data_IF_404622067422
#
_entry.id   IF_404622067422
#
_cell.length_a   1.000
_cell.length_b   1.000
_cell.length_c   1.000
_cell.angle_alpha   90.00
_cell.angle_beta   90.00
_cell.angle_gamma   90.00
#
_symmetry.space_group_name_H-M   'P 1'
#
loop_
_entity.id
_entity.type
_entity.pdbx_description
1 polymer ?
#
# COMPACT_ATOMS: atom_id res chain seq x y z
N UNK A 1 4.69 -23.95 -1.62
CA UNK A 1 3.12 -24.06 -1.89
C UNK A 1 3.32 -22.80 -2.17
N UNK A 2 2.39 -22.13 -3.22
CA UNK A 2 2.04 -20.89 -3.89
C UNK A 2 0.36 -20.56 -2.95
N UNK A 3 0.38 -19.69 -2.21
CA UNK A 3 -0.46 -19.70 -0.99
C UNK A 3 -1.75 -18.49 -1.53
N UNK A 4 -1.66 -17.81 -2.81
CA UNK A 4 -2.46 -17.09 -3.06
C UNK A 4 -3.09 -17.45 -4.85
N UNK A 5 -2.63 -19.06 -5.38
CA UNK A 5 -2.63 -19.40 -6.43
C UNK A 5 -4.27 -19.04 -7.04
N UNK A 6 -4.55 -18.37 -8.11
CA UNK A 6 -6.19 -18.52 -8.40
C UNK A 6 -6.30 -16.46 -8.33
N UNK A 7 -5.48 -16.30 -6.96
CA UNK A 7 -5.77 -15.12 -6.71
C UNK A 7 -5.81 -13.77 -7.71
N UNK A 8 -6.64 -12.71 -7.76
CA UNK A 8 -6.23 -11.36 -8.59
C UNK A 8 -5.72 -10.45 -7.16
N UNK A 9 -4.91 -9.89 -7.31
CA UNK A 9 -4.35 -8.49 -6.45
C UNK A 9 -4.23 -7.30 -7.90
N UNK A 10 -4.38 -6.24 -7.08
CA UNK A 10 -4.44 -4.57 -7.07
C UNK A 10 -3.49 -4.17 -6.05
N UNK A 11 -2.48 -3.36 -7.13
CA UNK A 11 -1.56 -2.81 -5.58
C UNK A 11 -1.44 -1.69 -6.74
N UNK A 12 -2.48 -0.40 -5.76
CA UNK A 12 -1.94 0.80 -5.67
C UNK A 12 -0.25 1.41 -6.07
N UNK A 13 -0.28 2.58 -6.77
CA UNK A 13 1.10 3.26 -7.11
C UNK A 13 2.39 2.20 -6.58
N UNK A 14 2.02 1.26 -7.43
CA UNK A 14 3.80 -0.35 -7.33
C UNK A 14 4.37 -0.19 -8.55
N UNK A 15 4.78 1.20 -9.23
CA UNK A 15 5.65 1.52 -10.44
C UNK A 15 7.52 1.02 -9.59
N UNK A 16 7.08 1.45 -7.99
CA UNK A 16 8.31 1.63 -7.30
C UNK A 16 8.49 0.99 -5.57
N UNK A 17 9.48 1.53 -4.67
CA UNK A 17 8.83 1.38 -3.70
C UNK A 17 8.80 0.10 -3.27
N UNK A 18 7.99 0.43 -1.80
CA UNK A 18 7.21 -1.03 -1.02
C UNK A 18 6.37 -1.84 -1.72
N UNK A 19 5.40 -0.83 -2.92
CA UNK A 19 4.07 -1.44 -3.34
C UNK A 19 4.54 -2.12 -4.82
N UNK A 20 6.23 -1.96 -5.42
CA UNK A 20 6.71 -2.72 -6.37
C UNK A 20 7.19 -4.01 -5.76
N UNK A 21 7.95 -4.06 -4.65
CA UNK A 21 8.12 -5.16 -3.67
C UNK A 21 6.91 -5.87 -3.70
N UNK A 22 5.85 -5.32 -3.14
CA UNK A 22 4.69 -6.21 -2.53
C UNK A 22 3.96 -6.83 -4.13
N UNK A 23 3.97 -6.20 -4.69
CA UNK A 23 3.50 -6.67 -6.37
C UNK A 23 3.84 -7.78 -6.69
N UNK A 24 5.46 -7.89 -6.48
CA UNK A 24 6.59 -9.18 -7.05
C UNK A 24 6.27 -10.09 -5.97
N UNK A 25 5.79 -9.90 -5.03
CA UNK A 25 5.81 -11.38 -3.56
C UNK A 25 4.08 -11.57 -4.10
N UNK A 26 3.51 -11.07 -4.14
CA UNK A 26 2.48 -11.11 -4.79
C UNK A 26 2.22 -12.06 -5.66
N UNK A 27 3.20 -11.68 -6.83
CA UNK A 27 2.88 -12.52 -8.08
C UNK A 27 4.27 -13.87 -7.99
N UNK A 28 4.95 -13.96 -6.91
CA UNK A 28 5.72 -15.00 -6.71
C UNK A 28 4.77 -16.43 -5.81
N UNK A 29 3.59 -15.87 -5.21
CA UNK A 29 3.04 -16.65 -4.18
C UNK A 29 1.94 -16.74 -5.01
N UNK A 30 1.59 -16.63 -6.24
CA UNK A 30 1.04 -16.66 -7.17
C UNK A 30 -0.37 -16.50 -7.96
N UNK A 31 -0.69 -15.01 -7.12
CA UNK A 31 -1.68 -14.13 -7.54
C UNK A 31 -1.20 -13.45 -9.21
N UNK A 32 -3.05 -13.26 -9.93
CA UNK A 32 -2.61 -12.45 -10.74
C UNK A 32 -2.56 -10.82 -10.55
N UNK A 33 -1.64 -10.32 -10.86
CA UNK A 33 -1.09 -9.06 -10.00
C UNK A 33 -1.60 -8.11 -11.15
N UNK A 34 -2.51 -6.91 -10.21
CA UNK A 34 -2.44 -5.25 -11.64
C UNK A 34 -1.40 -4.76 -10.87
N UNK A 35 -0.57 -4.18 -11.46
CA UNK A 35 0.53 -2.77 -11.46
C UNK A 35 0.07 -1.37 -11.55
N UNK A 36 -0.96 -1.01 -10.69
CA UNK A 36 -1.32 0.51 -10.64
C UNK A 36 -0.23 1.26 -10.59
N UNK A 37 -0.14 2.72 -11.52
CA UNK A 37 0.72 3.63 -11.35
C UNK A 37 -0.06 4.88 -11.64
N UNK A 38 0.67 5.68 -11.38
CA UNK A 38 0.19 7.40 -12.00
C UNK A 38 1.04 7.85 -13.03
N UNK A 39 2.14 8.10 -13.18
CA UNK A 39 3.03 8.32 -13.79
C UNK A 39 4.23 7.67 -14.54
N UNK A 40 5.06 7.01 -13.73
CA UNK A 40 6.10 5.82 -13.65
C UNK A 40 5.47 4.84 -14.40
N UNK A 41 5.64 4.45 -15.96
CA UNK A 41 4.66 3.90 -16.83
C UNK A 41 6.27 2.54 -16.61
N UNK A 42 7.60 3.34 -17.15
CA UNK A 42 8.75 1.99 -17.06
C UNK A 42 8.86 1.58 -15.92
N UNK A 43 8.61 2.08 -14.65
CA UNK A 43 8.46 1.77 -13.57
C UNK A 43 8.07 0.14 -13.34
N UNK A 44 6.52 0.55 -13.55
CA UNK A 44 4.87 -0.43 -13.38
C UNK A 44 5.54 -1.61 -14.55
N UNK A 45 5.95 -1.02 -15.56
CA UNK A 45 6.55 -2.45 -16.70
C UNK A 45 7.74 -2.91 -16.30
N UNK A 46 8.96 -2.49 -15.36
CA UNK A 46 10.01 -3.02 -14.95
C UNK A 46 8.82 -4.54 -14.15
N UNK A 47 8.52 -4.16 -12.99
CA UNK A 47 7.80 -4.91 -12.30
C UNK A 47 7.02 -5.98 -12.73
N UNK A 48 5.84 -5.29 -14.22
CA UNK A 48 5.22 -6.68 -14.48
C UNK A 48 6.39 -7.36 -15.69
N UNK A 49 7.88 -7.20 -15.83
CA UNK A 49 8.14 -7.94 -16.53
C UNK A 49 8.82 -8.37 -15.31
N UNK A 50 9.73 -8.35 -14.44
CA UNK A 50 9.97 -9.03 -13.17
C UNK A 50 9.16 -9.89 -12.85
N UNK A 51 7.75 -9.97 -12.49
CA UNK A 51 6.92 -11.01 -12.30
C UNK A 51 6.19 -12.37 -12.99
N UNK A 52 6.62 -11.59 -14.66
CA UNK A 52 6.53 -12.63 -16.12
C UNK A 52 7.57 -13.46 -15.82
N UNK A 53 8.78 -12.74 -15.97
CA UNK A 53 9.87 -13.60 -16.01
C UNK A 53 10.31 -14.70 -14.67
N UNK A 54 9.23 -14.43 -13.54
CA UNK A 54 9.26 -14.96 -12.47
C UNK A 54 8.13 -16.50 -12.62
N UNK A 55 7.43 -16.46 -14.09
CA UNK A 55 5.85 -17.23 -14.24
C UNK A 55 4.73 -16.64 -13.67
N UNK A 56 5.00 -15.80 -13.47
CA UNK A 56 3.62 -15.11 -12.30
C UNK A 56 3.18 -14.30 -13.48
N UNK A 57 1.69 -13.89 -13.41
CA UNK A 57 0.54 -12.80 -14.49
C UNK A 57 0.55 -11.35 -13.96
N UNK A 58 0.63 -10.57 -14.43
CA UNK A 58 0.64 -9.45 -14.32
C UNK A 58 0.31 -8.33 -15.10
N UNK A 59 -0.61 -7.22 -15.11
CA UNK A 59 -0.52 -6.33 -15.98
C UNK A 59 -0.08 -4.90 -15.29
N UNK A 60 0.22 -3.49 -16.07
CA UNK A 60 0.32 -2.39 -15.74
C UNK A 60 -1.19 -1.58 -16.07
N UNK A 61 -1.55 -0.73 -15.26
CA UNK A 61 -2.57 -0.37 -15.14
C UNK A 61 -2.32 1.31 -14.97
N UNK A 62 -2.18 1.93 -15.65
CA UNK A 62 -2.10 3.85 -15.51
C UNK A 62 -3.36 4.22 -15.22
N UNK A 63 -3.38 4.40 -13.66
CA UNK A 63 -4.41 5.41 -13.03
C UNK A 63 -3.65 6.44 -11.71
N UNK A 64 -4.55 7.45 -11.68
CA UNK A 64 -3.93 8.58 -10.00
C UNK A 64 -5.30 8.56 -9.12
N UNK A 65 -5.08 7.56 -8.21
CA UNK A 65 -5.93 7.35 -7.01
C UNK A 65 -6.86 8.30 -6.87
N UNK A 66 -6.19 9.46 -6.81
CA UNK A 66 -6.99 10.80 -6.33
C UNK A 66 -8.03 11.19 -7.22
N UNK A 67 -8.25 10.38 -8.27
CA UNK A 67 -9.41 10.60 -9.26
C UNK A 67 -10.05 9.17 -9.68
N UNK A 68 -11.83 10.03 -8.91
CA UNK A 68 -12.33 8.65 -9.43
C UNK A 68 -12.49 8.08 -10.95
N UNK A 69 -12.48 8.81 -11.68
CA UNK A 69 -13.00 7.95 -12.76
C UNK A 69 -11.82 7.05 -13.33
N UNK A 70 -10.66 7.29 -13.18
CA UNK A 70 -8.95 6.25 -12.77
C UNK A 70 -9.34 5.38 -12.03
N UNK A 71 -9.69 5.87 -11.11
CA UNK A 71 -10.11 4.14 -10.00
C UNK A 71 -11.34 3.15 -10.84
N UNK A 72 -12.51 4.20 -11.13
CA UNK A 72 -12.94 3.49 -12.46
C UNK A 72 -12.87 2.07 -13.39
N UNK A 73 -11.97 3.17 -14.20
CA UNK A 73 -10.98 2.11 -15.17
C UNK A 73 -10.23 0.90 -14.57
N UNK A 74 -9.40 1.39 -13.74
CA UNK A 74 -8.10 0.88 -13.17
C UNK A 74 -9.82 -0.79 -12.69
N UNK A 75 -10.30 -0.63 -12.19
CA UNK A 75 -11.06 -1.88 -11.85
C UNK A 75 -12.21 -2.54 -12.76
N UNK A 76 -12.56 -1.73 -13.73
CA UNK A 76 -13.01 -2.20 -15.07
C UNK A 76 -11.99 -3.33 -15.88
N UNK A 77 -10.47 -2.47 -15.66
CA UNK A 77 -9.72 -3.09 -16.81
C UNK A 77 -9.33 -4.47 -15.72
N UNK A 78 -8.69 -4.30 -14.43
CA UNK A 78 -8.66 -5.57 -13.36
C UNK A 78 -9.74 -6.93 -13.81
N UNK A 79 -11.16 -6.52 -14.05
CA UNK A 79 -12.00 -7.25 -14.44
C UNK A 79 -11.52 -7.96 -16.02
N UNK A 80 -11.55 -7.27 -16.45
CA UNK A 80 -11.31 -7.23 -17.87
C UNK A 80 -9.92 -8.33 -18.46
N UNK A 81 -9.06 -8.28 -17.29
CA UNK A 81 -7.57 -8.81 -17.50
C UNK A 81 -7.77 -10.26 -16.72
N UNK A 82 -8.60 -10.09 -15.29
CA UNK A 82 -8.02 -11.37 -14.68
C UNK A 82 -9.68 -11.69 -14.28
N UNK A 83 -10.58 -11.51 -14.30
CA UNK A 83 -12.27 -11.83 -14.53
C UNK A 83 -12.45 -11.32 -12.93
N UNK A 84 -12.02 -10.60 -11.97
CA UNK A 84 -12.12 -10.24 -10.47
C UNK A 84 -11.64 -9.56 -9.44
N UNK A 85 -12.05 -9.21 -8.56
CA UNK A 85 -10.74 -9.22 -7.38
C UNK A 85 -10.68 -9.76 -5.90
N UNK A 86 -9.98 -10.20 -5.23
CA UNK A 86 -9.85 -11.41 -4.43
C UNK A 86 -8.53 -10.07 -2.88
N UNK A 87 -7.86 -9.48 -3.78
CA UNK A 87 -7.11 -8.76 -2.77
C UNK A 87 -6.71 -7.26 -3.49
N UNK A 88 -7.29 -6.12 -2.46
CA UNK A 88 -6.71 -4.45 -2.58
C UNK A 88 -5.39 -4.20 -2.09
N UNK A 89 -4.66 -3.65 -2.18
CA UNK A 89 -3.34 -3.11 -1.19
C UNK A 89 -3.46 -1.60 -1.89
N UNK A 90 -3.21 -0.87 -1.13
CA UNK A 90 -4.10 0.55 -1.32
C UNK A 90 -2.35 0.92 -0.29
N UNK A 91 -1.34 0.96 -1.45
CA UNK A 91 -0.05 1.69 -1.12
C UNK A 91 0.02 2.67 -1.86
N UNK A 92 -0.47 3.67 -2.71
CA UNK A 92 0.13 4.56 -3.43
C UNK A 92 -0.15 5.96 -2.36
N UNK A 93 0.84 6.51 -2.40
CA UNK A 93 0.64 7.32 -1.26
C UNK A 93 1.93 8.38 -1.81
N UNK A 94 1.71 9.77 -1.14
CA UNK A 94 2.60 10.93 -1.07
C UNK A 94 3.26 11.50 0.26
N UNK A 95 4.17 12.13 0.43
CA UNK A 95 4.53 12.40 1.60
C UNK A 95 5.59 13.85 1.43
N UNK A 96 5.51 14.68 2.60
CA UNK A 96 6.16 15.74 2.29
C UNK A 96 6.54 16.25 4.11
N UNK A 97 7.87 16.77 4.39
CA UNK A 97 8.02 17.05 5.75
C UNK A 97 8.13 18.75 5.59
N UNK A 98 7.35 19.19 6.24
CA UNK A 98 7.36 20.92 6.23
C UNK A 98 7.17 21.38 7.86
N UNK A 99 8.30 22.30 8.23
CA UNK A 99 8.05 23.02 9.27
C UNK A 99 6.14 23.55 9.23
N UNK A 100 5.54 23.70 10.87
CA UNK A 100 4.07 23.89 10.91
C UNK A 100 4.18 25.23 9.76
N UNK A 101 4.79 26.27 9.97
CA UNK A 101 4.78 27.42 9.44
C UNK A 101 4.44 27.63 7.83
N UNK A 102 5.31 26.59 7.14
CA UNK A 102 5.74 26.33 5.71
C UNK A 102 4.35 25.40 5.69
N UNK A 103 3.69 24.87 6.24
CA UNK A 103 2.48 23.69 5.47
C UNK A 103 1.78 24.68 4.61
N UNK A 104 0.95 24.19 3.45
CA UNK A 104 0.44 24.76 2.45
C UNK A 104 -1.00 24.29 2.10
N UNK A 105 -2.34 24.86 2.06
CA UNK A 105 -3.35 24.10 1.68
C UNK A 105 -3.34 22.93 0.35
N UNK A 106 -2.56 23.80 -0.65
CA UNK A 106 -1.95 22.90 -1.56
C UNK A 106 -1.39 21.60 -1.46
N UNK A 107 -0.29 21.34 -0.55
CA UNK A 107 -0.01 20.24 0.01
C UNK A 107 -1.11 19.19 0.70
N UNK A 108 -1.47 19.99 2.18
CA UNK A 108 -2.24 19.69 3.01
C UNK A 108 -3.32 18.67 1.58
N UNK A 109 -4.06 19.45 0.82
CA UNK A 109 -4.72 18.40 -0.13
C UNK A 109 -3.95 17.28 -1.47
N UNK A 110 -3.13 17.98 -1.76
CA UNK A 110 -2.61 16.97 -1.98
C UNK A 110 -2.41 15.26 -1.55
N UNK A 111 -2.03 15.58 -0.38
CA UNK A 111 -1.83 14.36 0.58
C UNK A 111 -3.06 13.47 0.73
N UNK A 112 -3.88 14.04 1.50
CA UNK A 112 -5.24 13.81 1.64
C UNK A 112 -5.84 13.35 1.00
N UNK A 113 -5.61 13.77 -0.36
CA UNK A 113 -6.45 13.59 -1.63
C UNK A 113 -5.77 12.14 -2.41
N UNK A 114 -4.41 12.19 -2.11
CA UNK A 114 -3.32 10.57 -2.30
C UNK A 114 -3.92 9.50 -1.39
N UNK A 115 -3.62 9.69 -0.06
CA UNK A 115 -3.24 8.64 0.76
C UNK A 115 -4.82 8.56 1.33
N UNK A 116 -5.91 9.64 1.95
CA UNK A 116 -6.83 9.09 2.18
C UNK A 116 -8.05 9.04 1.49
N UNK A 117 -8.23 9.86 0.34
CA UNK A 117 -9.54 9.64 -0.51
C UNK A 117 -9.09 9.01 -1.58
N UNK A 118 -8.21 8.65 -2.11
CA UNK A 118 -7.52 7.41 -2.91
C UNK A 118 -7.87 6.29 -2.31
N UNK A 119 -7.48 6.13 -1.25
CA UNK A 119 -7.57 4.96 -0.50
C UNK A 119 -9.36 4.39 -0.45
N UNK A 120 -9.78 5.40 0.35
CA UNK A 120 -11.30 5.13 0.39
C UNK A 120 -12.04 4.78 -0.93
N UNK A 121 -11.88 5.65 -1.93
CA UNK A 121 -12.00 5.62 -3.36
C UNK A 121 -11.83 4.27 -4.21
N UNK A 122 -10.79 3.79 -3.89
CA UNK A 122 -10.52 2.78 -4.20
C UNK A 122 -11.03 1.13 -3.34
N UNK A 123 -11.74 1.24 -1.88
CA UNK A 123 -12.14 0.61 -1.47
C UNK A 123 -13.61 0.49 -1.64
N UNK A 124 -14.34 1.82 -1.93
CA UNK A 124 -15.68 1.89 -2.78
C UNK A 124 -15.93 1.62 -3.52
N UNK A 125 -15.13 1.67 -5.01
CA UNK A 125 -15.12 0.91 -6.39
C UNK A 125 -14.79 -0.60 -5.96
N UNK A 126 -13.32 -1.10 -5.49
CA UNK A 126 -13.07 -2.46 -5.21
C UNK A 126 -14.08 -2.99 -4.90
N UNK A 127 -14.79 -2.65 -3.61
CA UNK A 127 -16.08 -3.65 -3.11
C UNK A 127 -17.18 -4.02 -4.44
N UNK A 128 -16.95 -3.62 -5.51
CA UNK A 128 -18.21 -3.89 -6.47
C UNK A 128 -17.84 -5.45 -7.20
N UNK A 129 -16.48 -5.60 -7.31
CA UNK A 129 -15.38 -6.59 -7.77
C UNK A 129 -15.29 -7.52 -7.30
N UNK A 130 -15.23 -7.77 -5.95
CA UNK A 130 -15.35 -9.37 -4.61
C UNK A 130 -16.19 -10.20 -4.85
N UNK A 131 -15.92 -11.16 -4.91
CA UNK A 131 -16.96 -12.83 -5.34
C UNK A 131 -17.94 -12.70 -3.89
N UNK A 132 -18.60 -13.65 -3.70
CA UNK A 132 -19.04 -14.02 -2.66
C UNK A 132 -18.17 -14.56 -1.65
N UNK A 133 -17.23 -15.39 -2.16
CA UNK A 133 -16.21 -15.80 -0.87
C UNK A 133 -15.68 -14.65 -0.62
N UNK A 134 -15.70 -13.15 -0.51
CA UNK A 134 -14.75 -12.16 0.41
C UNK A 134 -13.50 -12.12 -0.67
N UNK A 135 -12.75 -11.57 0.76
CA UNK A 135 -11.55 -11.10 0.11
C UNK A 135 -10.68 -10.78 1.11
N UNK A 136 -9.56 -9.96 1.22
CA UNK A 136 -8.80 -9.11 1.53
C UNK A 136 -8.66 -7.05 1.07
N UNK A 137 -8.69 -6.64 1.81
CA UNK A 137 -7.75 -4.78 1.92
C UNK A 137 -6.90 -4.71 2.91
N UNK A 138 -5.56 -4.29 2.26
CA UNK A 138 -4.30 -4.02 2.91
C UNK A 138 -4.34 -2.57 2.74
N UNK A 139 -4.08 -1.64 3.92
CA UNK A 139 -3.74 -0.57 3.41
C UNK A 139 -2.21 -0.37 3.99
N UNK A 140 -1.66 0.35 3.38
CA UNK A 140 -0.45 0.74 3.98
C UNK A 140 -0.10 2.00 4.34
N UNK A 141 -0.12 2.13 5.52
CA UNK A 141 -0.06 3.24 7.01
C UNK A 141 1.44 3.24 6.83
N UNK A 142 1.49 3.99 8.43
CA UNK A 142 3.16 4.16 8.86
C UNK A 142 3.15 3.81 9.97
N UNK A 143 4.16 3.71 11.03
CA UNK A 143 4.36 3.75 12.06
C UNK A 143 4.44 5.44 12.45
N UNK A 144 4.26 6.52 11.59
CA UNK A 144 4.27 7.72 11.66
C UNK A 144 2.54 7.71 12.19
N UNK A 145 1.73 7.03 12.04
CA UNK A 145 0.28 7.21 12.37
C UNK A 145 0.21 7.59 13.97
N UNK A 146 1.12 6.71 14.83
CA UNK A 146 0.96 6.42 16.19
C UNK A 146 2.36 7.08 16.76
N UNK A 147 3.60 6.95 16.12
CA UNK A 147 4.54 7.89 16.16
C UNK A 147 5.25 8.91 15.27
N UNK A 148 4.55 10.21 15.59
CA UNK A 148 4.55 11.60 14.47
C UNK A 148 6.08 11.50 14.51
N UNK A 149 7.17 12.07 13.79
CA UNK A 149 8.04 12.59 13.65
C UNK A 149 7.66 14.09 13.73
N UNK A 150 8.39 15.22 14.14
CA UNK A 150 8.38 16.57 14.01
C UNK A 150 8.20 17.04 12.39
N UNK A 151 7.88 17.74 11.73
CA UNK A 151 7.79 18.65 10.49
C UNK A 151 6.79 17.53 9.45
N UNK A 152 6.15 16.63 10.18
CA UNK A 152 5.18 15.33 9.49
C UNK A 152 3.91 15.90 9.95
N UNK A 153 3.31 16.74 10.07
CA UNK A 153 1.83 16.99 10.73
C UNK A 153 0.58 16.52 9.26
N UNK A 154 0.60 16.85 8.72
CA UNK A 154 0.27 16.12 7.33
C UNK A 154 -0.02 15.03 7.02
N UNK A 155 1.18 14.26 6.91
CA UNK A 155 1.84 13.28 6.26
C UNK A 155 0.63 12.12 7.44
N UNK A 156 1.59 12.50 8.69
CA UNK A 156 1.51 11.84 10.04
C UNK A 156 -0.63 11.44 9.92
N UNK A 157 -1.32 12.70 10.18
CA UNK A 157 -2.51 13.18 10.23
C UNK A 157 -3.00 12.11 9.42
N UNK A 158 -2.84 12.14 7.72
CA UNK A 158 -3.14 11.19 6.65
C UNK A 158 -3.09 9.52 6.95
N UNK A 159 -2.28 8.98 7.92
CA UNK A 159 -1.77 7.67 7.94
C UNK A 159 -2.23 7.66 9.60
N UNK A 160 -2.52 8.66 10.34
CA UNK A 160 -3.92 7.98 11.12
C UNK A 160 -5.24 7.97 10.86
N UNK A 161 -5.64 8.78 10.11
CA UNK A 161 -6.88 8.42 9.51
C UNK A 161 -7.13 7.31 8.51
N UNK A 162 -6.03 6.45 7.87
CA UNK A 162 -6.00 5.79 7.30
C UNK A 162 -6.30 4.39 8.38
N UNK A 163 -5.65 4.47 9.63
CA UNK A 163 -5.99 3.45 10.49
C UNK A 163 -7.45 3.52 10.69
N UNK A 164 -8.27 4.57 11.16
CA UNK A 164 -8.93 4.73 11.39
C UNK A 164 -9.97 4.19 10.01
N UNK A 165 -10.00 4.53 8.84
CA UNK A 165 -10.54 3.90 7.99
C UNK A 165 -10.33 2.17 7.61
N UNK A 166 -9.41 1.94 8.13
CA UNK A 166 -9.22 0.18 8.48
C UNK A 166 -9.88 -0.21 9.21
N UNK A 167 -10.27 0.30 10.28
CA UNK A 167 -11.21 -0.43 11.75
C UNK A 167 -12.41 -0.22 11.63
N UNK A 168 -12.86 1.15 10.79
CA UNK A 168 -14.23 0.92 10.17
C UNK A 168 -14.62 0.19 9.34
N UNK A 169 -13.86 -0.10 8.11
CA UNK A 169 -14.37 -0.78 7.26
C UNK A 169 -14.01 -2.26 7.12
N UNK A 170 -13.28 -2.67 8.39
CA UNK A 170 -13.12 -4.09 8.53
C UNK A 170 -14.61 -3.94 9.50
N UNK A 171 -15.39 -3.41 10.47
CA UNK A 171 -16.75 -3.75 10.94
C UNK A 171 -17.32 -3.90 9.99
N UNK A 172 -17.66 -2.98 9.11
CA UNK A 172 -18.62 -2.55 7.80
C UNK A 172 -18.64 -3.90 6.84
N UNK A 173 -17.41 -4.63 6.34
CA UNK A 173 -17.28 -5.23 5.47
C UNK A 173 -17.12 -6.75 5.88
N UNK A 174 -16.69 -6.61 7.37
CA UNK A 174 -16.77 -8.00 8.06
C UNK A 174 -18.19 -8.86 7.54
N UNK A 175 -19.39 -8.75 7.73
CA UNK A 175 -20.66 -9.25 7.08
C UNK A 175 -20.52 -10.12 5.50
N UNK A 176 -19.92 -9.27 4.26
CA UNK A 176 -19.65 -9.64 3.29
C UNK A 176 -17.89 -11.04 3.25
N UNK A 177 -17.31 -11.11 4.30
CA UNK A 177 -16.43 -11.78 4.39
C UNK A 177 -15.02 -10.86 3.44
N UNK A 178 -14.97 -9.90 3.66
CA UNK A 178 -13.94 -8.87 3.24
C UNK A 178 -13.35 -8.31 5.03
N UNK A 179 -12.23 -8.87 4.69
CA UNK A 179 -10.63 -8.52 6.03
C UNK A 179 -10.39 -7.16 5.61
N UNK A 180 -10.23 -6.10 6.32
CA UNK A 180 -10.05 -5.05 6.11
C UNK A 180 -8.71 -4.65 7.15
N UNK A 181 -7.06 -4.44 6.91
CA UNK A 181 -6.18 -4.46 7.94
C UNK A 181 -5.03 -3.59 7.57
N UNK A 182 -4.28 -2.89 8.11
CA UNK A 182 -3.63 -2.04 7.69
C UNK A 182 -1.74 -2.63 8.25
N UNK A 183 -1.32 -2.41 7.04
CA UNK A 183 0.73 -2.12 7.68
C UNK A 183 1.07 -1.32 7.53
N UNK A 184 1.74 -1.11 8.97
CA UNK A 184 2.64 0.00 9.24
C UNK A 184 4.22 0.07 9.29
N UNK A 185 4.61 -0.04 7.96
CA UNK A 185 6.33 0.44 8.02
C UNK A 185 7.22 1.22 8.73
N UNK A 186 7.92 0.93 9.23
CA UNK A 186 9.13 1.59 9.56
C UNK A 186 9.96 2.69 8.43
N UNK A 187 10.92 2.92 8.56
CA UNK A 187 11.88 3.77 7.92
C UNK A 187 12.44 2.86 7.18
N UNK A 188 11.67 2.94 5.54
CA UNK A 188 12.36 1.72 4.61
C UNK A 188 12.56 2.37 3.44
N UNK A 189 13.77 2.25 3.16
CA UNK A 189 14.34 2.36 1.88
C UNK A 189 14.07 2.30 0.39
N UNK A 190 13.52 3.04 0.08
CA UNK A 190 12.93 3.32 -1.23
C UNK A 190 13.27 4.51 -2.13
N UNK A 191 12.97 4.66 -3.49
CA UNK A 191 13.61 5.63 -4.24
C UNK A 191 12.78 6.67 -3.83
N UNK A 192 11.68 6.84 -3.43
CA UNK A 192 10.79 7.68 -3.27
C UNK A 192 11.88 8.57 -1.65
N UNK A 193 11.98 7.86 -1.15
CA UNK A 193 12.73 8.37 0.07
C UNK A 193 14.16 8.77 0.41
N UNK A 194 14.74 8.39 -0.79
CA UNK A 194 16.18 8.41 -1.40
C UNK A 194 16.30 9.99 -2.10
N UNK A 195 15.41 9.90 -3.24
CA UNK A 195 15.17 11.04 -3.95
C UNK A 195 14.63 11.87 -2.79
N UNK A 196 14.32 12.72 -1.30
CA UNK A 196 14.22 13.20 -0.66
C UNK A 196 15.37 13.66 0.56
N UNK A 197 16.20 12.55 0.11
CA UNK A 197 17.75 12.30 0.93
C UNK A 197 17.80 11.95 2.45
N UNK A 198 16.41 11.54 2.53
CA UNK A 198 15.70 11.13 3.90
C UNK A 198 17.22 10.57 4.88
N UNK A 199 17.60 9.61 4.26
CA UNK A 199 18.64 8.20 4.83
C UNK A 199 20.05 9.73 5.31
N UNK A 200 20.54 10.04 4.17
CA UNK A 200 21.63 11.13 4.75
C UNK A 200 21.99 12.02 5.84
N UNK A 201 20.35 12.49 6.53
CA UNK A 201 20.46 13.18 7.01
C UNK A 201 20.43 12.95 8.76
N UNK A 202 20.33 14.10 9.67
CA UNK A 202 20.60 13.58 11.05
C UNK A 202 19.42 13.14 11.15
N UNK A 203 17.96 13.33 10.67
CA UNK A 203 16.67 12.69 11.16
C UNK A 203 16.89 11.28 10.71
N UNK A 204 17.79 10.82 9.94
CA UNK A 204 17.44 9.52 8.82
C UNK A 204 18.77 8.68 9.94
N UNK A 205 19.62 9.39 10.57
CA UNK A 205 20.28 8.82 11.63
C UNK A 205 19.71 8.28 12.92
N UNK A 206 18.88 9.15 13.25
CA UNK A 206 17.76 9.10 13.98
C UNK A 206 17.15 7.89 14.57
N UNK A 207 16.21 8.36 12.91
CA UNK A 207 15.57 6.98 12.84
C UNK A 207 16.15 5.04 13.06
N UNK A 208 17.71 5.49 11.98
CA UNK A 208 18.28 4.41 12.19
C UNK A 208 18.37 3.79 13.64
N UNK A 209 19.30 4.83 15.01
CA UNK A 209 19.34 4.78 16.13
C UNK A 209 18.15 4.19 16.69
N UNK A 210 16.90 4.39 16.68
CA UNK A 210 15.83 4.54 17.05
C UNK A 210 15.33 2.81 16.58
N UNK A 211 15.64 2.22 15.79
CA UNK A 211 15.42 1.14 15.06
C UNK A 211 16.06 0.05 15.63
N UNK A 212 15.65 -0.79 16.76
CA UNK A 212 15.92 -1.82 17.16
C UNK A 212 17.01 -2.81 16.67
N UNK A 213 16.56 -3.12 15.47
CA UNK A 213 16.94 -4.34 14.39
C UNK A 213 18.41 -3.54 13.72
N UNK A 214 18.77 -1.99 14.06
CA UNK A 214 20.09 -1.50 13.61
C UNK A 214 20.17 -1.28 11.95
N UNK A 215 18.85 -0.92 11.58
CA UNK A 215 18.98 -0.98 9.81
C UNK A 215 17.43 -0.62 9.44
N UNK A 216 17.46 0.01 8.59
CA UNK A 216 16.20 0.27 7.78
C UNK A 216 16.08 -0.41 7.25
N UNK A 217 14.08 -0.57 6.97
CA UNK A 217 13.49 -1.44 5.71
C UNK A 217 13.71 -1.62 4.56
N UNK A 218 13.22 -2.53 3.86
CA UNK A 218 13.41 -3.09 2.67
C UNK A 218 12.49 -3.54 2.29
N UNK A 219 11.67 -2.67 1.24
CA UNK A 219 10.42 -3.50 0.29
C UNK A 219 10.41 -5.02 0.85
N UNK A 220 11.33 -6.12 0.01
CA UNK A 220 11.10 -7.16 0.36
C UNK A 220 10.70 -7.62 2.39
N UNK A 221 11.13 -6.79 3.32
CA UNK A 221 10.68 -6.71 4.84
C UNK A 221 9.09 -6.23 4.48
N UNK A 222 8.61 -5.80 4.19
CA UNK A 222 7.01 -5.38 4.40
C UNK A 222 5.99 -6.16 3.38
N UNK A 223 6.73 -6.62 2.51
CA UNK A 223 5.93 -7.77 1.86
C UNK A 223 5.45 -8.82 2.38
N UNK A 224 6.21 -9.94 3.23
CA UNK A 224 5.58 -10.40 4.03
C UNK A 224 4.40 -10.61 4.81
N UNK A 225 4.56 -9.47 5.58
CA UNK A 225 3.35 -9.07 6.26
C UNK A 225 1.77 -9.33 5.23
N UNK A 226 2.08 -8.51 3.88
CA UNK A 226 1.10 -8.49 3.05
C UNK A 226 0.32 -9.45 2.00
N UNK A 227 1.89 -10.15 2.20
CA UNK A 227 1.25 -11.66 1.73
C UNK A 227 0.56 -12.83 3.08
N UNK A 228 0.89 -12.35 4.23
CA UNK A 228 0.05 -12.81 5.11
C UNK A 228 -1.61 -12.75 5.28
N UNK A 229 -1.53 -11.71 5.20
CA UNK A 229 -2.45 -10.78 5.20
C UNK A 229 -3.70 -11.24 4.21
N UNK A 230 -2.54 -11.13 2.88
CA UNK A 230 -3.72 -11.43 1.26
C UNK A 230 -4.18 -12.91 1.67
N UNK A 231 -3.47 -13.78 2.17
CA UNK A 231 -3.46 -15.38 2.33
C UNK A 231 -4.84 -15.96 3.21
N UNK A 232 -5.35 -16.81 3.16
CA UNK A 232 -6.07 -17.45 4.25
C UNK A 232 -5.34 -18.12 5.14
N UNK A 233 -4.48 -17.76 6.02
CA UNK A 233 -3.64 -18.07 6.51
C UNK A 233 -4.11 -16.85 8.20
N UNK A 234 -4.46 -15.21 7.15
CA UNK A 234 -5.03 -14.36 7.85
C UNK A 234 -6.49 -14.45 7.88
N UNK A 235 -7.29 -15.44 8.06
CA UNK A 235 -8.51 -15.92 7.74
C UNK A 235 -9.39 -15.00 9.19
N UNK A 236 -8.74 -14.86 9.83
CA UNK A 236 -8.93 -14.53 11.59
C UNK A 236 -8.79 -13.48 12.26
N UNK A 237 -8.20 -12.40 11.19
CA UNK A 237 -7.31 -11.04 11.35
C UNK A 237 -8.13 -9.85 10.21
N UNK A 238 -8.97 -9.26 11.07
CA UNK A 238 -9.52 -8.38 10.40
C UNK A 238 -9.23 -6.58 11.27
N UNK A 239 -9.71 -5.34 10.72
CA UNK A 239 -9.56 -4.40 12.17
C UNK A 239 -7.83 -4.26 12.44
N UNK A 240 -6.97 -4.77 12.12
CA UNK A 240 -5.65 -4.81 13.13
C UNK A 240 -4.71 -4.00 12.47
N UNK A 241 -3.75 -3.43 12.85
CA UNK A 241 -3.09 -2.93 12.26
C UNK A 241 -1.38 -3.20 12.95
N UNK A 242 -0.68 -3.75 11.76
CA UNK A 242 0.44 -4.47 11.91
C UNK A 242 1.42 -3.63 11.74
N UNK A 243 2.32 -3.81 12.45
CA UNK A 243 3.86 -2.83 12.86
C UNK A 243 5.07 -3.60 11.96
N UNK A 244 5.11 -2.63 10.85
CA UNK A 244 6.41 -3.76 10.28
C UNK A 244 7.74 -2.69 10.02
N UNK A 245 8.67 -2.93 11.35
CA UNK A 245 8.99 -1.61 11.33
C UNK A 245 10.63 -1.67 12.09
N UNK A 246 11.16 -3.02 12.23
CA UNK A 246 12.77 -3.42 12.82
C UNK A 246 12.13 -3.36 14.60
N UNK A 247 10.76 -2.73 14.91
CA UNK A 247 11.37 -2.65 16.64
C UNK A 247 10.87 -0.87 16.71
N UNK A 248 10.97 0.06 15.51
CA UNK A 248 10.71 1.17 15.78
C UNK A 248 9.76 1.59 16.14
N UNK A 249 9.09 2.53 17.40
CA UNK A 249 7.84 2.41 18.07
C UNK A 249 7.15 3.60 17.47
#
# INVERSE_FOLDING_TARGET
MQTLTGKVAVVTGASKGIGAGIARALGAEGAAVVVNYASDKEGADRVVRAIVAEGGRAVAVQGDVAKIEDIRRLFAETKRAFGGLDVLVNNAGVFRFDPIEEVTEQEFHREFNTNVLGSILAIQEGVKYFGSAGGSIINISSVASTNPAPQSVVYSSTKAALDSVTRVLAAELGPRQIRVNSVNPGATETEGANDLGVFGTEFGQRLLSDTPLGRFGQPRDIAPAVVFLASDAANWVTGETIRVSGGLK
#
